data_IF_094272278413
#
_entry.id   IF_094272278413
#
_cell.length_a   1.000
_cell.length_b   1.000
_cell.length_c   1.000
_cell.angle_alpha   90.00
_cell.angle_beta   90.00
_cell.angle_gamma   90.00
#
_symmetry.space_group_name_H-M   'P 1'
#
loop_
_entity.id
_entity.type
_entity.pdbx_description
1 polymer ?
#
# COMPACT_ATOMS: atom_id res chain seq x y z
N UNK A 1 -22.13 -3.45 27.94
CA UNK A 1 -20.55 -3.65 27.64
C UNK A 1 -20.85 -2.71 26.62
N UNK A 2 -20.02 -2.20 26.25
CA UNK A 2 -19.00 -1.24 24.69
C UNK A 2 -18.28 -2.51 24.04
N UNK A 3 -18.73 -2.83 22.85
CA UNK A 3 -18.24 -3.42 21.84
C UNK A 3 -16.78 -2.86 21.89
N UNK A 4 -15.94 -3.75 21.47
CA UNK A 4 -14.22 -3.17 21.33
C UNK A 4 -14.56 -3.42 20.02
N UNK A 5 -13.58 -2.35 19.32
CA UNK A 5 -13.16 -2.22 18.18
C UNK A 5 -11.97 -3.73 17.78
N UNK A 6 -12.41 -4.27 17.20
CA UNK A 6 -11.20 -5.72 16.93
C UNK A 6 -10.37 -4.79 15.68
N UNK A 7 -9.09 -5.63 16.14
CA UNK A 7 -8.02 -5.05 15.33
C UNK A 7 -7.44 -6.23 14.95
N UNK A 8 -6.87 -6.46 13.53
CA UNK A 8 -6.02 -7.23 13.26
C UNK A 8 -4.51 -6.17 13.09
N UNK A 9 -3.13 -6.81 13.48
CA UNK A 9 -1.94 -6.53 13.26
C UNK A 9 -1.05 -7.20 12.14
N UNK A 10 -1.33 -6.31 10.59
CA UNK A 10 -0.32 -6.88 9.45
C UNK A 10 1.12 -6.50 9.59
N UNK A 11 2.57 -7.01 9.64
CA UNK A 11 3.74 -6.41 9.68
C UNK A 11 4.27 -7.51 9.47
N UNK A 12 5.26 -6.93 8.56
CA UNK A 12 6.62 -8.46 8.38
C UNK A 12 7.70 -8.58 9.97
N UNK A 13 7.82 -7.34 10.52
CA UNK A 13 8.45 -7.09 11.71
C UNK A 13 7.80 -7.55 13.04
N UNK A 14 8.33 -8.25 13.61
CA UNK A 14 7.82 -8.71 14.96
C UNK A 14 7.75 -7.70 16.38
N UNK A 15 9.02 -7.25 16.21
CA UNK A 15 9.02 -6.05 17.44
C UNK A 15 7.94 -5.14 17.38
N UNK A 16 7.80 -4.56 15.52
CA UNK A 16 6.53 -3.72 15.50
C UNK A 16 5.22 -3.95 15.89
N UNK A 17 4.49 -5.55 15.28
CA UNK A 17 3.71 -5.84 15.67
C UNK A 17 3.58 -5.92 17.26
N UNK A 18 4.45 -6.52 17.80
CA UNK A 18 4.85 -6.26 19.67
C UNK A 18 4.15 -5.13 20.13
N UNK A 19 4.69 -3.92 19.58
CA UNK A 19 4.77 -2.36 19.96
C UNK A 19 3.49 -2.25 19.45
N UNK A 20 2.77 -2.09 19.08
CA UNK A 20 1.94 -1.71 18.31
C UNK A 20 0.38 -2.45 19.34
N UNK A 21 0.63 -3.84 19.46
CA UNK A 21 -0.01 -4.83 20.00
C UNK A 21 0.04 -4.10 21.65
N UNK A 22 1.10 -3.53 22.02
CA UNK A 22 1.02 -3.04 23.47
C UNK A 22 0.42 -1.97 23.34
N UNK A 23 0.57 -1.04 22.49
CA UNK A 23 -0.45 0.49 22.71
C UNK A 23 -1.68 0.16 22.40
N UNK A 24 -2.21 -0.66 21.89
CA UNK A 24 -3.80 -1.36 21.50
C UNK A 24 -4.09 -1.91 22.98
N UNK A 25 -3.30 -2.11 23.37
CA UNK A 25 -3.59 -2.99 24.82
C UNK A 25 -3.62 -2.33 25.97
N UNK A 26 -2.86 -0.92 26.23
CA UNK A 26 -4.13 0.31 27.01
C UNK A 26 -5.24 0.83 27.24
N UNK A 27 -5.85 0.26 25.65
CA UNK A 27 -6.92 0.97 25.15
C UNK A 27 -8.29 0.24 25.81
N UNK A 28 -9.09 1.11 26.65
CA UNK A 28 -10.22 -0.58 26.86
C UNK A 28 -11.43 -0.55 25.65
N UNK A 29 -11.28 0.36 24.91
CA UNK A 29 -12.40 0.12 23.86
C UNK A 29 -11.74 -0.53 22.39
N UNK A 30 -10.42 -1.05 22.44
CA UNK A 30 -9.97 -1.61 21.32
C UNK A 30 -9.08 -2.93 22.19
N UNK A 31 -9.23 -4.13 21.04
CA UNK A 31 -8.74 -5.38 21.20
C UNK A 31 -7.97 -5.44 19.91
N UNK A 32 -6.81 -6.66 19.85
CA UNK A 32 -6.19 -7.13 18.55
C UNK A 32 -6.43 -8.33 19.13
N UNK A 33 -7.27 -8.74 17.80
CA UNK A 33 -8.23 -10.16 17.90
C UNK A 33 -6.87 -11.33 16.77
N UNK A 34 -5.96 -10.50 15.99
CA UNK A 34 -4.55 -11.22 15.18
C UNK A 34 -3.78 -10.39 15.13
N UNK A 35 -2.87 -11.19 14.43
CA UNK A 35 -1.80 -10.77 13.90
C UNK A 35 -1.47 -11.72 12.64
N UNK A 36 -0.68 -10.75 11.82
CA UNK A 36 -0.02 -11.62 10.22
C UNK A 36 1.20 -10.93 10.05
N UNK A 37 2.20 -11.67 9.44
CA UNK A 37 3.66 -11.82 8.95
C UNK A 37 3.79 -11.49 7.18
N UNK A 38 2.59 -11.47 6.69
CA UNK A 38 2.00 -10.95 5.38
C UNK A 38 0.69 -11.15 4.52
N UNK A 39 1.05 -10.37 3.44
CA UNK A 39 -0.41 -10.30 2.73
C UNK A 39 -1.71 -11.43 2.46
N UNK A 40 -0.60 -12.66 2.23
CA UNK A 40 -1.23 -14.10 2.45
C UNK A 40 -2.40 -14.05 3.78
N UNK A 41 -1.35 -14.66 4.84
CA UNK A 41 -1.71 -15.14 5.90
C UNK A 41 -2.91 -13.60 6.76
N UNK A 42 -2.19 -12.08 6.27
CA UNK A 42 -3.51 -11.21 6.66
C UNK A 42 -4.71 -11.40 5.78
N UNK A 43 -4.92 -11.66 4.88
CA UNK A 43 -5.94 -12.29 3.96
C UNK A 43 -6.67 -13.49 4.74
N UNK A 44 -6.27 -14.68 4.89
CA UNK A 44 -6.74 -15.65 5.35
C UNK A 44 -7.59 -15.33 7.15
N UNK A 45 -7.03 -14.76 7.83
CA UNK A 45 -7.31 -14.10 9.14
C UNK A 45 -8.20 -12.85 9.21
N UNK A 46 -8.25 -11.75 8.16
CA UNK A 46 -8.87 -11.08 7.83
C UNK A 46 -10.15 -11.57 7.44
N UNK A 47 -10.34 -12.94 6.94
CA UNK A 47 -11.37 -13.59 6.54
C UNK A 47 -12.36 -14.04 7.64
N UNK A 48 -11.19 -15.48 8.26
CA UNK A 48 -11.60 -16.14 9.79
C UNK A 48 -12.17 -15.13 10.94
N UNK A 49 -11.45 -14.17 11.38
CA UNK A 49 -11.50 -12.65 12.12
C UNK A 49 -12.40 -11.57 12.27
N UNK A 50 -12.97 -11.09 10.98
CA UNK A 50 -13.25 -10.53 10.49
C UNK A 50 -13.46 -9.27 11.30
N UNK A 51 -12.36 -8.43 11.43
CA UNK A 51 -11.44 -7.13 12.23
C UNK A 51 -12.36 -6.23 11.51
N UNK A 52 -12.62 -5.22 12.28
CA UNK A 52 -13.21 -4.09 12.27
C UNK A 52 -12.09 -3.34 11.43
N UNK A 53 -10.76 -3.20 12.07
CA UNK A 53 -9.88 -2.49 11.12
C UNK A 53 -8.87 -3.38 11.19
N UNK A 54 -8.04 -2.99 10.37
CA UNK A 54 -6.51 -3.62 10.15
C UNK A 54 -5.31 -2.63 10.23
N UNK A 55 -4.54 -2.85 10.71
CA UNK A 55 -3.25 -2.45 10.39
C UNK A 55 -2.32 -2.85 9.28
N UNK A 56 -2.05 -2.22 8.74
CA UNK A 56 -1.85 -2.98 7.16
C UNK A 56 -0.05 -1.87 7.02
N UNK A 57 0.85 -2.93 6.70
CA UNK A 57 1.94 -2.70 6.39
C UNK A 57 1.97 -2.52 4.58
N UNK A 58 2.52 -2.21 4.00
CA UNK A 58 2.78 -2.26 3.02
C UNK A 58 4.03 -3.04 2.18
N UNK A 59 5.32 -3.11 2.56
CA UNK A 59 6.44 -3.47 2.54
C UNK A 59 6.45 -4.61 2.98
N UNK A 60 5.65 -5.94 2.63
CA UNK A 60 6.04 -7.34 2.79
C UNK A 60 6.09 -8.75 2.30
N UNK A 61 7.30 -9.30 2.35
CA UNK A 61 7.67 -10.47 1.58
C UNK A 61 6.27 -11.11 1.04
N UNK A 62 6.07 -11.80 0.19
CA UNK A 62 5.07 -12.90 -0.85
C UNK A 62 4.33 -12.34 -1.01
N UNK A 63 3.37 -11.64 -0.64
CA UNK A 63 2.27 -10.46 -0.79
C UNK A 63 2.43 -9.33 -0.01
N UNK A 64 2.59 -8.60 -0.91
CA UNK A 64 2.95 -6.58 -0.57
C UNK A 64 0.89 -6.48 0.39
N UNK A 65 1.26 -5.36 1.11
CA UNK A 65 -0.16 -4.94 1.66
C UNK A 65 -1.03 -4.62 0.57
N UNK A 66 -0.53 -3.41 -0.12
CA UNK A 66 -1.78 -3.13 -1.25
C UNK A 66 -2.50 -4.25 -2.09
N UNK A 67 -1.73 -5.09 -2.19
CA UNK A 67 -2.36 -6.53 -2.85
C UNK A 67 -3.54 -6.76 -1.87
N UNK A 68 -2.70 -7.27 -0.72
CA UNK A 68 -3.67 -7.71 0.45
C UNK A 68 -4.66 -7.07 0.89
N UNK A 69 -4.49 -5.90 0.83
CA UNK A 69 -5.33 -4.57 1.01
C UNK A 69 -6.58 -4.73 -0.10
N UNK A 70 -6.63 -5.08 -1.36
CA UNK A 70 -7.20 -5.03 -2.23
C UNK A 70 -8.49 -6.16 -1.91
N UNK A 71 -7.52 -7.55 -1.24
CA UNK A 71 -8.28 -8.61 -1.86
C UNK A 71 -9.49 -8.59 -0.64
N UNK A 72 -8.83 -7.84 0.74
CA UNK A 72 -9.89 -7.53 1.86
C UNK A 72 -10.96 -7.03 1.27
N UNK A 73 -10.81 -5.81 0.84
CA UNK A 73 -11.93 -4.61 0.49
C UNK A 73 -12.76 -5.40 -0.13
N UNK A 74 -12.40 -6.45 -1.51
CA UNK A 74 -13.31 -6.65 -2.43
C UNK A 74 -13.97 -7.84 -1.25
N UNK A 75 -13.05 -8.52 -0.30
CA UNK A 75 -13.90 -9.76 0.33
C UNK A 75 -15.02 -9.50 1.46
N UNK A 76 -14.50 -8.29 2.04
CA UNK A 76 -15.17 -7.92 3.55
C UNK A 76 -15.66 -6.18 3.46
N UNK A 77 -16.66 -5.90 3.35
CA UNK A 77 -17.14 -4.64 3.32
C UNK A 77 -17.27 -3.33 4.39
N UNK A 78 -17.36 -4.62 5.57
CA UNK A 78 -17.33 -4.31 6.99
C UNK A 78 -15.86 -3.86 7.47
N UNK A 79 -14.60 -4.58 6.80
CA UNK A 79 -14.01 -4.16 7.27
C UNK A 79 -12.85 -3.12 7.03
N UNK A 80 -12.11 -2.28 7.62
CA UNK A 80 -11.40 -1.14 6.99
C UNK A 80 -9.73 -1.26 7.16
N UNK A 81 -8.92 -0.20 6.52
CA UNK A 81 -7.88 -0.94 6.47
C UNK A 81 -7.13 0.88 6.37
N UNK A 82 -6.26 0.71 7.62
CA UNK A 82 -5.32 1.82 8.01
C UNK A 82 -3.66 1.34 7.83
N UNK A 83 -3.51 1.55 6.79
CA UNK A 83 -1.98 2.02 6.12
C UNK A 83 -1.01 2.31 6.98
N UNK A 84 -0.31 1.38 8.03
CA UNK A 84 0.90 2.08 8.43
C UNK A 84 2.03 2.02 7.48
N UNK A 85 2.74 3.04 7.17
CA UNK A 85 4.54 3.19 6.35
C UNK A 85 5.24 3.61 6.84
N UNK A 86 6.65 3.01 6.37
CA UNK A 86 7.97 4.12 7.36
C UNK A 86 8.30 5.29 5.99
N UNK A 87 7.98 4.94 5.21
CA UNK A 87 7.92 5.85 4.20
C UNK A 87 6.82 6.78 3.64
N UNK A 88 6.75 7.76 3.34
CA UNK A 88 5.71 8.64 2.81
C UNK A 88 6.34 8.80 0.97
N UNK A 89 6.54 8.01 0.75
CA UNK A 89 6.74 7.73 -1.40
C UNK A 89 5.47 7.69 -2.01
N UNK A 90 6.06 8.60 -3.01
CA UNK A 90 4.52 8.90 -4.01
C UNK A 90 3.80 7.61 -4.45
N UNK A 91 4.56 7.32 -4.39
CA UNK A 91 4.38 5.81 -5.31
C UNK A 91 3.45 4.29 -5.04
N UNK A 92 3.59 4.38 -3.49
CA UNK A 92 2.53 3.56 -2.52
C UNK A 92 0.96 4.27 -2.48
N UNK A 93 0.97 5.69 -1.97
CA UNK A 93 0.03 6.24 -1.29
C UNK A 93 -1.02 5.74 -2.50
N UNK A 94 -1.04 6.06 -3.66
CA UNK A 94 -2.14 6.37 -4.53
C UNK A 94 -2.79 4.73 -4.63
N UNK A 95 -1.37 3.68 -4.72
CA UNK A 95 -1.89 2.82 -5.23
C UNK A 95 -2.85 1.53 -4.12
N UNK A 96 -2.66 2.05 -2.53
CA UNK A 96 -3.40 1.83 -1.45
C UNK A 96 -4.18 2.53 -1.25
N UNK A 97 -4.10 3.62 -1.67
CA UNK A 97 -5.80 4.20 -1.40
C UNK A 97 -7.36 3.80 -2.83
N UNK A 98 -5.96 3.39 -4.15
CA UNK A 98 -7.39 2.78 -5.16
C UNK A 98 -7.41 0.72 -4.61
N UNK A 99 -6.51 0.84 -3.66
CA UNK A 99 -7.28 -0.59 -3.05
C UNK A 99 -8.38 -0.53 -2.09
N UNK A 100 -8.57 0.58 -1.73
CA UNK A 100 -9.88 0.72 -0.79
C UNK A 100 -8.73 1.01 0.61
N UNK A 101 -8.11 1.37 0.75
CA UNK A 101 -7.47 1.97 1.84
C UNK A 101 -8.14 3.40 2.34
N UNK A 102 -8.41 3.01 3.74
CA UNK A 102 -9.13 4.12 4.46
C UNK A 102 -8.41 5.57 4.95
N UNK A 103 -7.28 4.68 5.67
CA UNK A 103 -6.41 5.56 6.18
C UNK A 103 -5.39 5.03 5.70
N UNK A 104 -3.91 6.19 6.06
CA UNK A 104 -3.02 6.21 5.91
C UNK A 104 -1.93 6.88 7.14
N UNK A 105 -1.06 6.37 7.98
CA UNK A 105 -0.33 6.57 8.94
C UNK A 105 1.36 6.21 8.39
N UNK A 106 2.01 6.78 9.19
CA UNK A 106 3.61 6.62 9.11
C UNK A 106 3.82 6.16 10.50
N UNK A 107 4.95 4.84 10.41
CA UNK A 107 5.44 4.81 11.45
C UNK A 107 6.00 5.20 12.59
N UNK A 108 6.56 5.99 12.52
CA UNK A 108 6.81 7.34 13.19
C UNK A 108 6.06 7.85 13.97
N UNK A 109 4.65 8.22 13.96
CA UNK A 109 3.52 8.84 14.18
C UNK A 109 3.41 8.57 16.09
N UNK A 110 3.05 8.98 16.73
CA UNK A 110 2.96 9.00 17.93
C UNK A 110 1.95 7.99 18.31
N UNK A 111 1.86 7.69 19.64
CA UNK A 111 0.86 6.23 20.15
C UNK A 111 -0.90 6.93 20.35
N UNK A 112 -0.66 8.33 20.39
CA UNK A 112 -2.00 8.82 20.26
C UNK A 112 -2.37 9.30 18.87
N UNK A 113 -1.88 9.66 18.13
CA UNK A 113 -2.14 9.60 16.63
C UNK A 113 -2.73 8.37 16.25
N UNK A 114 -1.85 7.07 16.28
CA UNK A 114 -2.24 5.57 16.16
C UNK A 114 -3.82 5.47 16.62
N UNK A 115 -3.89 5.79 17.83
CA UNK A 115 -5.25 5.74 18.22
C UNK A 115 -6.06 6.38 17.92
N UNK A 116 -6.20 7.64 18.08
CA UNK A 116 -7.06 8.15 16.89
C UNK A 116 -8.00 8.06 16.05
N UNK A 117 -6.44 7.69 14.59
CA UNK A 117 -7.12 7.47 13.49
C UNK A 117 -7.55 5.89 13.65
N UNK A 118 -7.12 5.14 14.69
CA UNK A 118 -8.18 3.98 14.48
C UNK A 118 -9.47 3.80 14.59
N UNK A 119 -10.09 4.88 16.00
CA UNK A 119 -11.15 5.55 16.21
C UNK A 119 -11.66 6.03 14.77
N UNK A 120 -10.79 6.74 14.29
CA UNK A 120 -12.10 7.38 13.54
C UNK A 120 -12.27 6.47 12.02
N UNK A 121 -10.67 5.79 11.63
CA UNK A 121 -10.69 4.57 10.84
C UNK A 121 -12.14 3.75 11.06
N UNK A 122 -12.52 3.70 12.10
CA UNK A 122 -13.77 2.40 12.19
C UNK A 122 -14.78 3.35 12.39
N UNK A 123 -14.98 4.75 12.75
CA UNK A 123 -16.12 5.24 12.04
C UNK A 123 -16.40 5.56 10.82
N UNK A 124 -15.15 4.98 10.00
CA UNK A 124 -15.87 5.15 8.08
C UNK A 124 -15.81 6.51 7.92
N UNK A 125 -13.92 7.27 8.78
CA UNK A 125 -14.01 9.00 8.39
C UNK A 125 -12.30 8.39 7.86
N UNK A 126 -11.88 9.31 6.95
CA UNK A 126 -10.95 8.77 6.33
C UNK A 126 -9.92 9.56 6.81
N UNK A 127 -8.61 8.85 7.53
CA UNK A 127 -7.57 9.51 8.07
C UNK A 127 -6.75 9.48 7.12
N UNK A 128 -5.52 10.87 7.05
CA UNK A 128 -4.89 10.94 6.05
C UNK A 128 -3.77 11.98 7.08
N UNK A 129 -2.50 11.32 7.43
CA UNK A 129 -1.32 12.12 8.14
C UNK A 129 -1.24 13.61 7.07
N UNK A 130 -0.74 14.61 7.76
CA UNK A 130 -0.82 16.08 6.70
C UNK A 130 0.08 16.17 5.73
N UNK A 131 1.30 14.70 5.81
CA UNK A 131 2.25 14.69 4.76
C UNK A 131 1.72 14.06 3.43
N UNK A 132 0.81 13.21 3.84
CA UNK A 132 0.24 11.88 2.88
C UNK A 132 -0.77 12.72 2.23
N UNK A 133 -1.38 13.56 2.90
CA UNK A 133 -2.77 14.56 2.61
C UNK A 133 -2.16 15.74 1.34
N UNK A 134 -1.24 16.08 1.95
CA UNK A 134 -0.55 17.33 0.68
C UNK A 134 0.02 16.56 -0.63
N UNK A 135 0.11 15.26 -0.45
CA UNK A 135 0.85 14.27 -1.67
C UNK A 135 0.21 13.72 -2.55
N UNK A 136 -1.27 14.12 -1.66
CA UNK A 136 -2.48 13.17 -2.60
C UNK A 136 -3.20 14.47 -3.56
N UNK A 137 -3.16 15.69 -2.35
CA UNK A 137 -3.62 16.80 -3.09
C UNK A 137 -2.34 17.39 -4.59
N UNK A 138 -1.07 17.44 -4.24
CA UNK A 138 0.19 17.20 -5.53
C UNK A 138 -0.46 16.30 -6.56
N UNK A 139 -0.47 15.06 -6.27
CA UNK A 139 -0.84 14.20 -7.43
C UNK A 139 -1.97 14.40 -7.91
N UNK A 140 -3.05 15.02 -7.33
CA UNK A 140 -4.65 15.24 -7.93
C UNK A 140 -4.43 16.76 -8.69
N UNK A 141 -3.65 17.23 -8.34
CA UNK A 141 -3.45 18.64 -9.12
C UNK A 141 -2.64 18.77 -10.20
N UNK A 142 -1.91 17.43 -10.86
CA UNK A 142 -1.32 17.24 -11.69
C UNK A 142 -2.14 17.10 -12.98
N UNK A 143 -2.24 17.87 -13.79
CA UNK A 143 -3.51 17.41 -15.47
C UNK A 143 -3.36 16.15 -15.68
N UNK A 144 -4.27 15.27 -15.77
CA UNK A 144 -4.84 13.88 -15.95
C UNK A 144 -3.74 14.02 -17.24
N UNK A 145 -2.50 13.28 -17.11
CA UNK A 145 -2.12 12.84 -18.06
C UNK A 145 -3.29 12.28 -19.30
N UNK A 146 -3.44 13.03 -20.11
CA UNK A 146 -4.31 12.42 -21.01
C UNK A 146 -4.20 11.14 -21.48
N UNK A 147 -4.84 9.77 -21.13
CA UNK A 147 -4.79 8.89 -21.35
C UNK A 147 -4.05 8.84 -22.41
N UNK A 148 -2.47 8.37 -22.55
CA UNK A 148 -1.99 8.02 -23.56
C UNK A 148 -3.36 7.18 -24.60
N UNK A 149 -3.82 7.66 -25.73
CA UNK A 149 -4.28 7.01 -26.37
C UNK A 149 -3.49 5.82 -27.28
N UNK A 150 -3.39 4.65 -26.52
CA UNK A 150 -2.06 3.92 -26.96
C UNK A 150 -2.89 2.23 -25.96
N UNK A 151 -3.30 1.64 -27.03
CA UNK A 151 -4.11 0.40 -26.56
C UNK A 151 -2.68 -0.38 -25.46
N UNK A 152 -3.43 -1.21 -24.04
CA UNK A 152 -1.83 -1.89 -23.85
C UNK A 152 -0.72 -2.28 -24.72
N UNK A 153 -1.25 -2.62 -26.25
CA UNK A 153 -0.46 -3.00 -27.11
C UNK A 153 0.52 -2.21 -27.55
N UNK A 154 0.48 -1.02 -27.51
CA UNK A 154 1.26 0.29 -28.24
C UNK A 154 2.69 0.41 -27.45
N UNK A 155 3.33 -0.16 -27.97
CA UNK A 155 4.87 0.21 -27.25
C UNK A 155 4.75 1.73 -27.30
N UNK A 156 5.71 2.07 -26.20
CA UNK A 156 6.10 3.73 -26.01
C UNK A 156 7.09 3.68 -26.65
N UNK A 157 7.09 5.34 -27.07
CA UNK A 157 8.65 5.52 -28.05
C UNK A 157 9.76 4.90 -27.65
N UNK A 158 10.48 4.89 -26.96
CA UNK A 158 11.25 3.91 -26.50
C UNK A 158 11.79 2.87 -26.12
N UNK A 159 10.10 2.35 -26.16
CA UNK A 159 10.21 0.65 -26.65
C UNK A 159 9.99 0.65 -28.21
N UNK A 160 9.61 1.27 -28.89
CA UNK A 160 9.98 1.52 -30.04
C UNK A 160 11.46 1.33 -30.70
N UNK A 161 11.79 2.15 -30.22
CA UNK A 161 13.15 2.69 -30.84
C UNK A 161 14.00 1.52 -29.95
N UNK A 162 14.19 0.60 -28.95
CA UNK A 162 14.80 -0.68 -28.92
C UNK A 162 13.99 -1.75 -29.73
N UNK A 163 12.83 -1.87 -30.00
CA UNK A 163 12.80 -2.76 -30.81
C UNK A 163 13.06 -2.58 -32.16
N UNK A 164 12.86 -1.16 -32.95
CA UNK A 164 14.20 -1.22 -34.23
C UNK A 164 15.03 -1.06 -34.15
N UNK A 165 15.80 -1.48 -33.27
CA UNK A 165 17.53 -1.35 -32.76
C UNK A 165 17.70 -3.16 -33.09
N UNK A 166 16.40 -3.87 -32.54
CA UNK A 166 17.10 -5.21 -32.28
C UNK A 166 16.21 -6.06 -33.58
N UNK A 167 15.80 -5.40 -34.49
CA UNK A 167 15.62 -5.45 -35.69
C UNK A 167 16.50 -5.69 -36.77
N UNK A 168 17.36 -4.52 -36.39
CA UNK A 168 18.38 -4.18 -37.01
C UNK A 168 20.20 -5.06 -36.42
N UNK A 169 19.44 -6.32 -35.78
CA UNK A 169 20.36 -6.95 -35.27
C UNK A 169 21.29 -6.73 -34.03
N UNK A 170 21.59 -5.47 -33.43
CA UNK A 170 22.34 -5.23 -32.27
C UNK A 170 21.66 -5.50 -30.95
N UNK A 171 23.16 -6.11 -30.46
CA UNK A 171 23.32 -6.08 -29.06
C UNK A 171 22.50 -5.58 -28.12
N UNK A 172 21.74 -6.27 -27.06
CA UNK A 172 21.63 -4.88 -25.90
C UNK A 172 22.61 -4.35 -25.62
N UNK A 173 23.50 -4.56 -25.71
CA UNK A 173 24.96 -3.85 -25.13
C UNK A 173 24.77 -2.73 -26.05
N UNK A 174 24.68 -2.88 -27.41
CA UNK A 174 25.02 -1.45 -28.54
C UNK A 174 23.92 -1.00 -28.62
N UNK A 175 22.96 -1.96 -28.10
CA UNK A 175 21.35 -0.91 -27.62
C UNK A 175 21.67 -0.06 -26.72
N UNK A 176 22.20 -0.33 -25.64
CA UNK A 176 21.99 0.02 -24.24
C UNK A 176 23.54 1.44 -24.73
N UNK A 177 24.07 1.45 -24.65
CA UNK A 177 25.34 2.57 -25.54
C UNK A 177 24.65 3.49 -26.28
N UNK A 178 23.98 3.30 -27.14
CA UNK A 178 23.25 3.83 -28.23
C UNK A 178 22.13 4.75 -27.76
N UNK A 179 21.37 4.27 -26.62
CA UNK A 179 20.38 4.71 -25.87
C UNK A 179 20.49 5.68 -24.69
N UNK A 180 21.65 5.41 -24.41
CA UNK A 180 22.28 6.00 -23.30
C UNK A 180 21.38 5.32 -21.64
N UNK A 181 21.35 4.47 -21.54
CA UNK A 181 20.82 3.85 -20.96
C UNK A 181 21.65 2.34 -20.57
N UNK A 182 20.99 1.42 -19.34
CA UNK A 182 21.74 0.22 -18.72
C UNK A 182 20.68 -0.74 -19.82
N UNK A 183 21.90 -1.66 -19.63
CA UNK A 183 21.70 -3.44 -20.16
C UNK A 183 20.32 -3.88 -19.57
N UNK A 184 20.22 -4.09 -18.47
CA UNK A 184 19.34 -4.07 -17.78
C UNK A 184 18.04 -3.75 -18.13
N UNK A 185 17.71 -2.26 -18.41
CA UNK A 185 16.94 -0.90 -19.10
C UNK A 185 16.44 -1.62 -20.20
N UNK A 186 17.41 -2.32 -20.67
CA UNK A 186 17.25 -3.03 -22.48
C UNK A 186 16.33 -4.06 -22.63
N UNK A 187 16.71 -4.98 -21.28
CA UNK A 187 15.83 -6.48 -21.34
C UNK A 187 14.75 -6.17 -20.19
N UNK A 188 13.83 -5.22 -20.57
CA UNK A 188 13.01 -5.07 -19.27
C UNK A 188 11.31 -5.16 -20.36
#
# INVERSE_FOLDING_TARGET
MTEKIRILIVDDHAIMRGGLSAIIGFEKDMEVVGEASDGCEAVEKAIELQPDVILMDLMMPVMDGIEATRQITKALTGTRVLVLTSFAGNDQVFPAIKAGALGYLLKDSSPEELVEAIRQVYRGEAWLHPTIARKVMQELAKPAAQPAEGSPDDLTEREMDVLKLLTQGQSNKEIAERLVVSEATVRT
#
